data_IF_472089588009
#
_entry.id   IF_472089588009
#
_cell.length_a   1.000
_cell.length_b   1.000
_cell.length_c   1.000
_cell.angle_alpha   90.00
_cell.angle_beta   90.00
_cell.angle_gamma   90.00
#
_symmetry.space_group_name_H-M   'P 1'
#
loop_
_entity.id
_entity.type
_entity.pdbx_description
1 polymer ?
#
# COMPACT_ATOMS: atom_id res chain seq x y z
N UNK A 1 4.02 15.97 -6.28
CA UNK A 1 2.98 14.70 -6.41
C UNK A 1 3.15 13.47 -6.86
N UNK A 2 3.20 12.59 -6.85
CA UNK A 2 2.85 11.55 -7.54
C UNK A 2 1.65 11.68 -8.34
N UNK A 3 1.57 10.91 -9.49
CA UNK A 3 0.63 10.66 -10.34
C UNK A 3 -0.58 9.73 -9.83
N UNK A 4 -0.04 8.70 -8.89
CA UNK A 4 -1.09 7.82 -7.94
C UNK A 4 -1.64 9.32 -6.90
N UNK A 5 -1.19 9.84 -6.71
CA UNK A 5 -2.20 11.12 -5.54
C UNK A 5 -3.29 11.95 -6.14
N UNK A 6 -2.72 12.49 -7.43
CA UNK A 6 -3.53 13.36 -8.19
C UNK A 6 -5.17 12.62 -8.55
N UNK A 7 -4.96 11.49 -9.03
CA UNK A 7 -6.67 10.66 -8.63
C UNK A 7 -7.34 10.38 -7.86
N UNK A 8 -6.70 10.76 -6.78
CA UNK A 8 -7.34 10.56 -5.38
C UNK A 8 -7.71 11.68 -5.21
N UNK A 9 -6.89 13.11 -4.97
CA UNK A 9 -7.49 14.18 -4.71
C UNK A 9 -8.10 14.53 -5.72
N UNK A 10 -8.47 14.49 -7.25
CA UNK A 10 -9.47 14.79 -8.08
C UNK A 10 -10.74 14.16 -7.89
N UNK A 11 -10.83 12.75 -7.26
CA UNK A 11 -12.44 12.22 -6.69
C UNK A 11 -12.62 12.83 -5.42
N UNK A 12 -11.80 13.47 -4.79
CA UNK A 12 -12.69 14.07 -3.69
C UNK A 12 -12.79 15.26 -3.82
N UNK A 13 -12.07 16.20 -4.59
CA UNK A 13 -12.10 17.73 -4.96
C UNK A 13 -13.79 17.52 -5.76
N UNK A 14 -13.88 16.38 -6.78
CA UNK A 14 -15.27 16.22 -7.77
C UNK A 14 -16.33 16.20 -6.06
N UNK A 15 -16.04 15.36 -5.54
CA UNK A 15 -17.27 14.50 -4.01
C UNK A 15 -17.42 15.87 -3.66
N UNK A 16 -16.52 17.02 -3.16
CA UNK A 16 -16.66 17.92 -2.44
C UNK A 16 -17.38 18.97 -3.12
N UNK A 17 -17.54 19.28 -4.63
CA UNK A 17 -18.32 20.06 -5.38
C UNK A 17 -19.66 19.90 -5.56
N UNK A 18 -19.87 18.33 -5.86
CA UNK A 18 -21.16 17.67 -6.00
C UNK A 18 -22.34 17.41 -4.53
N UNK A 19 -21.39 17.80 -3.53
CA UNK A 19 -21.93 17.72 -2.34
C UNK A 19 -22.69 15.85 -2.17
N UNK A 20 -22.02 14.95 -2.45
CA UNK A 20 -22.14 14.09 -2.37
C UNK A 20 -21.83 13.33 -1.20
N UNK A 21 -21.88 12.25 -0.74
CA UNK A 21 -21.41 11.00 0.27
C UNK A 21 -20.51 10.50 -0.18
N UNK A 22 -19.40 10.02 0.44
CA UNK A 22 -18.66 9.28 0.07
C UNK A 22 -18.91 7.59 -0.65
N UNK A 23 -17.97 7.42 -1.53
CA UNK A 23 -18.40 6.35 -1.97
C UNK A 23 -17.11 5.10 -2.93
N UNK A 24 -16.90 3.89 -2.64
CA UNK A 24 -15.97 3.17 -3.17
C UNK A 24 -16.21 2.69 -4.73
N UNK A 25 -15.42 2.91 -5.48
CA UNK A 25 -15.44 3.08 -6.99
C UNK A 25 -14.66 1.56 -7.25
N UNK A 26 -14.67 0.82 -7.16
CA UNK A 26 -13.54 -0.49 -7.97
C UNK A 26 -13.40 -0.62 -9.41
N UNK A 27 -12.94 -0.20 -10.04
CA UNK A 27 -12.64 -0.48 -11.80
C UNK A 27 -11.56 -1.57 -12.04
N UNK A 28 -12.09 -2.56 -12.65
CA UNK A 28 -11.44 -4.01 -13.06
C UNK A 28 -10.25 -3.47 -14.42
N UNK A 29 -9.15 -3.44 -14.13
CA UNK A 29 -7.70 -3.17 -14.66
C UNK A 29 -7.20 -5.04 -15.49
N UNK A 30 -7.85 -5.96 -14.90
CA UNK A 30 -7.09 -6.92 -15.39
C UNK A 30 -8.28 -7.99 -14.94
N UNK A 31 -8.56 -9.30 -15.87
CA UNK A 31 -8.93 -10.76 -14.83
C UNK A 31 -8.11 -11.68 -16.25
N UNK A 32 -8.25 -12.86 -15.31
CA UNK A 32 -8.07 -14.22 -15.78
C UNK A 32 -8.64 -15.21 -15.21
N UNK A 33 -8.05 -16.70 -15.42
CA UNK A 33 -9.11 -17.49 -14.91
C UNK A 33 -8.67 -17.25 -13.57
N UNK A 34 -9.33 -17.36 -12.22
CA UNK A 34 -9.43 -17.43 -11.33
C UNK A 34 -8.79 -16.13 -10.16
N UNK A 35 -8.51 -15.14 -10.95
CA UNK A 35 -7.99 -13.99 -10.49
C UNK A 35 -8.67 -12.91 -11.57
N UNK A 36 -8.68 -11.61 -10.78
CA UNK A 36 -8.91 -10.75 -11.47
C UNK A 36 -8.44 -9.50 -10.48
N UNK A 37 -8.28 -8.03 -10.90
CA UNK A 37 -7.22 -7.02 -10.57
C UNK A 37 -8.39 -5.50 -10.68
N UNK A 38 -8.50 -5.01 -9.54
CA UNK A 38 -9.18 -3.56 -9.84
C UNK A 38 -8.63 -2.12 -9.23
N UNK A 39 -8.56 -1.96 -10.17
CA UNK A 39 -8.15 0.08 -9.38
C UNK A 39 -9.33 0.32 -8.32
N UNK A 40 -9.10 0.67 -7.11
CA UNK A 40 -9.96 1.03 -6.27
C UNK A 40 -10.19 2.51 -5.86
N UNK A 41 -10.90 3.50 -6.22
CA UNK A 41 -10.72 4.95 -5.35
C UNK A 41 -12.40 4.25 -4.27
N UNK A 42 -12.01 5.26 -3.09
CA UNK A 42 -12.62 5.69 -1.89
C UNK A 42 -12.50 6.48 -1.73
N UNK A 43 -13.67 7.49 -1.66
CA UNK A 43 -13.80 9.11 -1.33
C UNK A 43 -14.31 9.05 -0.11
N UNK A 44 -14.80 8.14 0.49
CA UNK A 44 -15.57 8.04 1.88
C UNK A 44 -14.33 8.98 3.25
N UNK A 45 -14.70 9.81 4.01
CA UNK A 45 -14.39 10.18 5.26
C UNK A 45 -15.64 10.00 6.40
N UNK A 46 -14.85 10.85 7.15
CA UNK A 46 -15.33 10.24 8.85
C UNK A 46 -16.82 10.54 9.62
N UNK A 47 -17.33 11.39 8.25
CA UNK A 47 -18.69 11.30 8.24
C UNK A 47 -19.63 10.21 7.57
N UNK A 48 -18.98 9.46 6.67
CA UNK A 48 -19.27 8.84 5.62
C UNK A 48 -19.87 7.42 6.88
N UNK A 49 -20.40 6.72 6.36
CA UNK A 49 -20.64 5.21 7.04
C UNK A 49 -19.89 4.27 6.68
N UNK A 50 -19.41 3.17 8.21
CA UNK A 50 -18.25 2.31 7.55
C UNK A 50 -18.36 1.77 6.14
N UNK A 51 -17.95 0.75 5.06
CA UNK A 51 -18.14 -0.07 4.35
C UNK A 51 -17.89 -1.09 4.92
N UNK A 52 -19.19 -1.80 4.95
CA UNK A 52 -19.39 -3.40 5.23
C UNK A 52 -19.90 -3.96 4.55
N UNK A 53 -19.27 -5.42 4.64
CA UNK A 53 -19.60 -6.46 3.34
C UNK A 53 -18.26 -7.75 3.62
N UNK A 54 -18.86 -8.60 2.80
CA UNK A 54 -18.31 -10.05 3.08
C UNK A 54 -17.51 -10.54 2.15
N UNK A 55 -16.06 -10.26 2.47
CA UNK A 55 -15.38 -11.06 0.95
C UNK A 55 -15.51 -12.76 0.16
N UNK A 56 -16.27 -12.04 -0.83
CA UNK A 56 -16.61 -13.50 -2.12
C UNK A 56 -15.32 -14.05 -2.25
N UNK A 57 -14.69 -13.33 -2.05
CA UNK A 57 -12.93 -14.41 -2.66
C UNK A 57 -11.91 -13.71 -1.72
N UNK A 58 -11.21 -14.45 -1.83
CA UNK A 58 -9.37 -14.04 -1.15
C UNK A 58 -8.92 -12.47 -1.61
N UNK A 59 -8.47 -11.61 -0.75
CA UNK A 59 -8.41 -10.51 -1.19
C UNK A 59 -6.72 -10.00 -0.77
N UNK A 60 -6.26 -9.15 -2.13
CA UNK A 60 -4.97 -9.07 -1.39
C UNK A 60 -5.31 -7.39 -2.33
N UNK A 61 -5.40 -5.68 -1.18
CA UNK A 61 -5.21 -4.78 -1.77
C UNK A 61 -4.13 -4.31 -1.19
N UNK A 62 -3.68 -3.25 -2.02
CA UNK A 62 -2.37 -2.63 -2.23
C UNK A 62 -2.66 -0.80 -1.58
N UNK A 63 -2.32 -1.13 -0.56
CA UNK A 63 -2.62 0.65 -0.50
C UNK A 63 -1.76 1.71 -1.06
N UNK A 64 -1.95 2.67 -2.27
CA UNK A 64 -1.03 3.11 -2.76
C UNK A 64 -1.06 5.02 -2.42
N UNK A 65 -2.02 5.30 -1.98
CA UNK A 65 -2.27 6.65 -1.33
C UNK A 65 -3.78 6.35 -0.52
N UNK A 66 -3.62 7.60 0.21
CA UNK A 66 -4.58 7.81 1.74
C UNK A 66 -4.49 6.36 2.58
N UNK A 67 -5.18 6.30 3.69
CA UNK A 67 -5.37 5.11 4.51
C UNK A 67 -6.74 5.44 5.15
N UNK A 68 -7.28 3.66 5.48
CA UNK A 68 -8.15 3.40 6.04
C UNK A 68 -8.04 2.42 7.09
N UNK A 69 -8.69 2.16 8.07
CA UNK A 69 -9.29 1.25 9.02
C UNK A 69 -9.82 0.58 8.39
N UNK A 70 -9.11 -1.07 8.41
CA UNK A 70 -10.10 -2.28 8.49
C UNK A 70 -9.73 -3.21 9.24
N UNK A 71 -11.48 -3.69 9.47
CA UNK A 71 -11.57 -4.56 11.04
C UNK A 71 -12.25 -6.18 10.48
N UNK A 72 -11.70 -7.57 10.56
CA UNK A 72 -12.01 -8.32 10.33
C UNK A 72 -12.06 -8.63 10.98
N UNK A 73 -12.50 -10.54 11.07
CA UNK A 73 -12.80 -11.32 12.22
C UNK A 73 -11.17 -11.33 12.80
N UNK A 74 -9.75 -11.54 12.14
CA UNK A 74 -8.33 -11.26 12.54
C UNK A 74 -8.46 -10.09 12.85
N UNK A 75 -9.14 -9.34 13.66
CA UNK A 75 -8.47 -7.88 14.52
C UNK A 75 -8.65 -6.51 13.32
N UNK A 76 -8.21 -5.47 13.98
CA UNK A 76 -8.33 -4.30 12.94
C UNK A 76 -7.02 -3.65 13.18
N UNK A 77 -7.23 -2.89 11.66
CA UNK A 77 -5.52 -2.58 11.43
C UNK A 77 -5.75 -1.26 10.91
N UNK A 78 -4.80 -0.34 11.13
CA UNK A 78 -4.78 0.82 10.22
C UNK A 78 -4.10 0.49 9.10
N UNK A 79 -4.87 0.82 7.62
CA UNK A 79 -3.84 0.40 6.43
C UNK A 79 -3.24 1.79 5.66
N UNK A 80 -1.97 1.97 6.34
CA UNK A 80 -1.17 3.10 5.25
C UNK A 80 -0.60 2.87 4.27
N UNK A 81 -0.29 3.99 3.10
CA UNK A 81 0.32 3.49 2.43
C UNK A 81 1.92 2.64 2.09
N UNK A 82 1.52 1.32 1.38
CA UNK A 82 2.46 0.46 0.83
C UNK A 82 2.26 -0.43 1.72
N UNK A 83 1.34 -0.58 2.47
CA UNK A 83 0.94 -1.75 3.37
C UNK A 83 0.35 -3.12 2.50
N UNK A 84 -0.53 -4.10 2.84
CA UNK A 84 -1.25 -4.76 2.58
C UNK A 84 -2.32 -5.39 3.26
N UNK A 85 -3.60 -5.03 2.80
CA UNK A 85 -5.05 -5.64 3.32
C UNK A 85 -5.17 -6.93 2.76
N UNK A 86 -5.80 -7.71 3.80
CA UNK A 86 -5.78 -9.33 3.47
C UNK A 86 -6.77 -9.65 3.61
N UNK A 87 -7.84 -10.52 2.86
CA UNK A 87 -8.75 -10.82 3.35
C UNK A 87 -9.13 -12.47 2.86
N UNK A 88 -10.20 -13.06 3.75
CA UNK A 88 -10.09 -14.37 3.30
C UNK A 88 -11.62 -14.58 2.58
N UNK A 89 -11.82 -15.50 2.30
CA UNK A 89 -13.59 -15.95 1.38
C UNK A 89 -14.14 -16.47 2.67
N UNK A 90 -15.44 -15.52 2.53
CA UNK A 90 -16.64 -16.07 3.24
C UNK A 90 -16.35 -15.07 4.86
N UNK A 91 -15.25 -14.12 5.24
CA UNK A 91 -15.17 -13.51 6.33
C UNK A 91 -15.75 -11.91 5.98
N UNK A 92 -16.41 -12.06 6.74
CA UNK A 92 -16.97 -10.74 7.16
C UNK A 92 -16.15 -9.21 7.24
N UNK A 93 -16.12 -8.08 7.22
CA UNK A 93 -15.38 -6.92 7.19
C UNK A 93 -15.75 -5.63 7.10
N UNK A 94 -15.23 -4.73 7.24
CA UNK A 94 -15.42 -3.11 7.54
C UNK A 94 -14.29 -1.96 7.47
N UNK A 95 -14.37 -1.35 6.59
CA UNK A 95 -13.25 0.12 6.26
C UNK A 95 -14.04 0.63 6.57
N UNK A 96 -12.99 1.78 7.19
CA UNK A 96 -13.81 2.87 7.72
C UNK A 96 -12.55 3.90 7.68
N UNK A 97 -13.44 5.05 7.43
CA UNK A 97 -11.99 6.59 7.69
C UNK A 97 -12.48 7.54 9.09
N UNK A 98 -12.41 6.97 9.52
CA UNK A 98 -12.47 7.51 11.04
C UNK A 98 -11.48 9.27 11.11
N UNK A 99 -10.48 9.01 10.70
CA UNK A 99 -9.54 10.24 10.74
C UNK A 99 -8.75 10.44 9.45
N UNK A 100 -9.12 10.07 8.50
CA UNK A 100 -8.40 10.47 7.06
C UNK A 100 -9.69 10.30 6.26
N UNK A 101 -9.59 11.25 4.64
CA UNK A 101 -10.52 10.83 3.87
C UNK A 101 -9.95 10.12 2.80
N UNK A 102 -10.76 9.47 2.07
CA UNK A 102 -10.10 8.66 1.24
C UNK A 102 -9.10 7.71 1.07
N UNK A 103 -9.30 7.00 -0.16
CA UNK A 103 -8.16 6.01 -0.37
C UNK A 103 -7.81 5.81 -1.63
N UNK A 104 -6.56 5.50 -1.88
CA UNK A 104 -6.49 4.54 -3.13
C UNK A 104 -6.17 3.42 -3.46
N UNK A 105 -6.49 2.04 -3.40
CA UNK A 105 -5.63 0.72 -3.47
C UNK A 105 -5.95 0.22 -5.00
N UNK A 106 -5.18 -1.04 -4.66
CA UNK A 106 -5.13 -1.66 -5.99
C UNK A 106 -5.24 -3.22 -5.47
N UNK A 107 -6.70 -3.56 -5.74
CA UNK A 107 -6.85 -5.16 -5.10
C UNK A 107 -7.10 -5.85 -6.44
N UNK A 108 -6.24 -7.06 -5.80
CA UNK A 108 -6.48 -8.50 -5.96
C UNK A 108 -6.88 -9.85 -5.45
N UNK A 109 -8.08 -10.24 -6.34
CA UNK A 109 -8.95 -10.87 -6.03
C UNK A 109 -8.95 -12.46 -6.65
N UNK A 110 -8.79 -13.58 -5.76
CA UNK A 110 -8.24 -15.15 -6.20
C UNK A 110 -10.21 -15.79 -6.28
N UNK A 111 -9.89 -16.45 -6.96
CA UNK A 111 -11.24 -17.58 -6.44
C UNK A 111 -10.78 -18.64 -5.59
N UNK A 112 -11.30 -19.05 -4.71
CA UNK A 112 -10.87 -20.17 -3.72
C UNK A 112 -10.14 -21.14 -4.23
N UNK A 113 -10.97 -22.19 -5.39
CA UNK A 113 -10.11 -22.92 -6.19
C UNK A 113 -8.41 -21.94 -6.75
N UNK A 114 -7.91 -21.38 -7.33
CA UNK A 114 -6.99 -20.78 -7.71
C UNK A 114 -6.20 -20.56 -6.38
N UNK A 115 -6.63 -19.79 -5.20
CA UNK A 115 -6.08 -19.15 -3.95
C UNK A 115 -5.41 -20.93 -3.20
N UNK A 116 -5.89 -22.08 -2.83
CA UNK A 116 -5.70 -22.93 -2.69
C UNK A 116 -4.37 -23.52 -3.16
N UNK A 117 -4.98 -23.48 -4.38
CA UNK A 117 -3.83 -24.28 -5.71
C UNK A 117 -2.60 -23.26 -5.53
N UNK A 118 -2.93 -21.85 -5.16
CA UNK A 118 -1.28 -21.36 -4.91
C UNK A 118 -1.03 -21.42 -3.96
N UNK A 119 -1.49 -21.79 -2.63
CA UNK A 119 -1.01 -22.49 -1.50
C UNK A 119 -0.17 -23.49 -1.33
N UNK A 120 -0.61 -24.87 -1.97
CA UNK A 120 -0.14 -25.34 -2.27
C UNK A 120 1.48 -25.72 -3.47
N UNK A 121 1.05 -25.22 -4.12
CA UNK A 121 2.54 -24.55 -4.84
C UNK A 121 3.42 -23.70 -4.16
N UNK A 122 3.65 -23.05 -3.07
CA UNK A 122 4.02 -22.43 -2.07
C UNK A 122 4.08 -23.37 -0.81
N UNK A 123 4.02 -24.47 -0.90
CA UNK A 123 4.01 -25.90 0.08
C UNK A 123 3.41 -25.65 1.16
N UNK A 124 2.10 -25.06 1.21
CA UNK A 124 1.30 -25.03 2.39
C UNK A 124 -0.13 -26.21 1.72
N UNK A 125 -0.35 -26.75 2.86
CA UNK A 125 -1.98 -27.37 2.85
C UNK A 125 -2.84 -26.40 2.35
N UNK A 126 -3.77 -26.86 1.43
CA UNK A 126 -5.35 -26.26 1.08
C UNK A 126 -5.85 -26.04 1.72
N UNK A 127 -6.22 -26.51 3.32
CA UNK A 127 -6.61 -26.36 4.07
C UNK A 127 -6.29 -25.19 5.07
N UNK A 128 -5.10 -24.91 4.94
CA UNK A 128 -4.43 -23.65 5.39
C UNK A 128 -4.28 -22.15 4.67
N UNK A 129 -4.52 -22.56 3.41
CA UNK A 129 -5.05 -21.31 2.64
C UNK A 129 -5.53 -20.42 2.76
N UNK A 130 -5.33 -19.73 4.05
CA UNK A 130 -6.03 -18.71 4.73
C UNK A 130 -4.84 -17.83 5.40
N UNK A 131 -5.23 -16.70 5.71
CA UNK A 131 -4.48 -15.65 6.60
C UNK A 131 -4.65 -15.34 7.67
N UNK A 132 -3.73 -15.48 8.28
CA UNK A 132 -3.99 -15.18 10.06
C UNK A 132 -3.70 -13.82 10.54
N UNK A 133 -3.66 -12.77 9.58
CA UNK A 133 -3.19 -11.31 9.94
C UNK A 133 -4.32 -10.64 8.60
N UNK A 134 -4.67 -9.62 9.33
CA UNK A 134 -5.67 -8.98 8.02
C UNK A 134 -4.56 -8.02 7.35
N UNK A 135 -3.38 -7.57 8.12
CA UNK A 135 -2.29 -6.80 7.30
C UNK A 135 -0.95 -7.29 7.20
N UNK A 136 -0.14 -7.00 6.07
CA UNK A 136 1.29 -6.94 5.99
C UNK A 136 1.72 -5.49 5.48
N UNK A 137 2.52 -4.95 6.53
CA UNK A 137 3.10 -3.79 6.23
C UNK A 137 4.20 -3.80 5.66
N UNK A 138 5.21 -2.75 5.55
CA UNK A 138 5.82 -2.47 4.14
C UNK A 138 6.82 -3.34 4.50
N UNK A 139 6.95 -4.45 3.76
CA UNK A 139 7.62 -5.46 3.64
C UNK A 139 8.97 -5.57 2.82
N UNK A 140 10.13 -5.67 2.41
CA UNK A 140 10.44 -5.60 1.26
C UNK A 140 10.67 -6.59 0.50
N UNK A 141 10.59 -7.86 0.92
CA UNK A 141 10.44 -9.14 -0.48
C UNK A 141 9.18 -8.66 -1.35
N UNK A 142 8.25 -7.72 -0.79
CA UNK A 142 6.82 -7.25 -1.63
C UNK A 142 7.14 -5.81 -2.20
N UNK A 143 8.17 -4.77 -2.02
CA UNK A 143 8.74 -3.61 -2.28
C UNK A 143 8.73 -3.36 -3.75
N UNK A 144 9.32 -4.39 -4.60
CA UNK A 144 9.21 -4.52 -6.28
C UNK A 144 7.91 -4.59 -6.94
N UNK A 145 6.80 -5.18 -6.21
CA UNK A 145 5.23 -6.23 -6.42
C UNK A 145 5.13 -4.65 -6.77
N UNK A 146 4.73 -4.35 -5.38
CA UNK A 146 3.82 -3.27 -4.66
C UNK A 146 4.26 -1.78 -5.27
N UNK A 147 6.12 -1.92 -6.06
CA UNK A 147 5.83 -0.77 -7.16
C UNK A 147 5.64 -0.87 -8.19
N UNK A 148 5.74 -2.21 -8.97
CA UNK A 148 4.98 -2.37 -10.40
C UNK A 148 3.69 -2.13 -10.40
N UNK A 149 3.09 -2.57 -9.11
CA UNK A 149 1.24 -2.51 -9.55
C UNK A 149 1.45 -0.77 -9.27
N UNK A 150 1.78 -0.25 -8.51
CA UNK A 150 1.64 1.11 -8.42
C UNK A 150 1.91 2.07 -9.60
N UNK A 151 2.89 1.64 -10.12
CA UNK A 151 3.19 1.96 -11.63
C UNK A 151 2.06 1.55 -12.64
N UNK A 152 1.33 0.59 -13.18
CA UNK A 152 0.10 0.50 -13.09
C UNK A 152 -1.05 1.26 -12.86
N UNK A 153 -1.08 1.61 -12.31
CA UNK A 153 -1.96 2.58 -11.62
C UNK A 153 -2.14 3.71 -12.35
N UNK A 154 -0.51 4.36 -12.16
CA UNK A 154 -0.38 5.23 -12.94
C UNK A 154 -0.42 5.32 -14.76
N UNK A 155 -0.78 4.48 -15.17
CA UNK A 155 -1.25 3.98 -16.83
C UNK A 155 -0.29 3.37 -17.44
N UNK A 156 0.61 2.67 -16.62
CA UNK A 156 1.77 1.50 -17.83
C UNK A 156 0.96 0.68 -17.99
N UNK A 157 0.93 0.15 -19.59
CA UNK A 157 -0.11 -0.69 -19.97
C UNK A 157 0.42 -1.70 -20.12
N UNK A 158 1.84 -2.36 -20.27
CA UNK A 158 2.42 -3.63 -20.67
C UNK A 158 2.75 -4.52 -19.55
N UNK A 159 1.42 -4.61 -18.51
CA UNK A 159 1.98 -5.18 -17.53
C UNK A 159 1.28 -7.00 -17.48
N UNK A 160 2.42 -7.63 -16.84
CA UNK A 160 2.12 -9.07 -16.78
C UNK A 160 1.07 -9.47 -15.59
N UNK A 161 0.00 -9.02 -15.42
CA UNK A 161 -0.73 -8.80 -14.63
C UNK A 161 -1.32 -10.32 -13.70
N UNK A 162 -1.29 -11.52 -14.72
CA UNK A 162 -1.20 -12.77 -14.04
C UNK A 162 -0.16 -13.06 -13.30
N UNK A 163 1.51 -12.88 -14.09
CA UNK A 163 2.87 -13.34 -13.10
C UNK A 163 2.67 -12.25 -12.11
N UNK A 164 2.41 -10.67 -11.74
CA UNK A 164 2.02 -10.15 -10.51
C UNK A 164 0.87 -10.85 -9.78
N UNK A 165 -0.32 -10.99 -10.34
CA UNK A 165 -0.77 -11.80 -9.38
C UNK A 165 -0.49 -12.99 -8.76
N UNK A 166 0.04 -13.84 -9.45
CA UNK A 166 0.63 -15.28 -8.88
C UNK A 166 1.42 -14.57 -7.93
N UNK A 167 2.71 -14.32 -8.38
CA UNK A 167 3.91 -13.55 -7.04
C UNK A 167 3.47 -12.90 -5.97
N UNK A 168 2.11 -12.09 -6.35
CA UNK A 168 1.65 -11.54 -4.95
C UNK A 168 1.26 -11.99 -3.97
N UNK A 169 0.28 -13.28 -4.69
CA UNK A 169 -0.33 -14.11 -3.78
C UNK A 169 0.63 -15.16 -3.46
N UNK A 170 1.39 -15.98 -3.51
CA UNK A 170 2.16 -16.87 -3.55
C UNK A 170 3.18 -15.84 -2.26
N UNK A 171 3.86 -14.73 -2.41
CA UNK A 171 4.51 -13.69 -1.56
C UNK A 171 3.99 -13.75 0.02
N UNK A 172 2.62 -13.13 -0.46
CA UNK A 172 1.67 -12.97 0.92
C UNK A 172 1.36 -14.20 1.73
N UNK A 173 1.06 -15.20 1.31
CA UNK A 173 0.77 -16.95 1.93
C UNK A 173 2.07 -16.96 2.63
N UNK A 174 2.99 -16.82 1.75
CA UNK A 174 4.45 -17.32 2.53
C UNK A 174 4.91 -16.20 3.74
N UNK A 175 4.65 -15.45 3.44
CA UNK A 175 4.97 -14.02 4.56
C UNK A 175 3.94 -13.87 5.92
N UNK A 176 2.65 -13.78 5.32
CA UNK A 176 1.49 -14.15 6.56
C UNK A 176 1.36 -14.85 7.66
N UNK A 177 2.24 -16.27 6.86
CA UNK A 177 2.34 -17.34 7.64
C UNK A 177 3.44 -17.40 8.97
N UNK A 178 4.52 -16.07 8.18
CA UNK A 178 5.41 -16.15 9.41
C UNK A 178 5.22 -15.03 10.67
N UNK A 179 4.02 -13.60 10.39
CA UNK A 179 3.58 -13.37 11.18
C UNK A 179 2.73 -13.43 12.38
N UNK A 180 2.92 -13.61 13.56
CA UNK A 180 1.91 -13.30 14.68
C UNK A 180 0.69 -12.04 14.30
N UNK A 181 -0.58 -12.61 15.07
CA UNK A 181 -1.54 -11.52 15.06
C UNK A 181 -1.34 -10.67 15.73
N UNK A 182 -1.42 -9.33 16.07
CA UNK A 182 -1.55 -8.55 17.14
C UNK A 182 -2.01 -8.34 17.80
N UNK A 183 -1.93 -8.52 19.29
CA UNK A 183 -2.81 -8.74 20.19
C UNK A 183 -3.18 -7.49 20.75
N UNK A 184 -2.42 -6.35 20.74
CA UNK A 184 -3.12 -5.16 21.14
C UNK A 184 -3.17 -4.13 20.52
N UNK A 185 -4.70 -3.71 20.29
CA UNK A 185 -5.02 -2.46 19.73
C UNK A 185 -4.47 -1.48 20.23
N UNK A 186 -4.10 -0.80 19.21
CA UNK A 186 -4.07 0.96 19.89
C UNK A 186 -5.05 1.65 20.40
N UNK A 187 -4.90 2.54 21.62
CA UNK A 187 -5.76 3.50 21.91
C UNK A 187 -6.29 4.55 20.27
N UNK A 188 -7.71 4.77 20.25
CA UNK A 188 -7.93 5.29 18.88
C UNK A 188 -7.24 6.74 18.74
N UNK A 189 -6.73 7.31 19.59
CA UNK A 189 -6.41 9.10 19.77
C UNK A 189 -5.27 8.56 19.04
N UNK A 190 -4.47 7.60 19.50
CA UNK A 190 -2.85 7.38 18.92
C UNK A 190 -3.04 6.93 17.39
N UNK A 191 -3.64 6.58 16.45
CA UNK A 191 -3.92 6.31 15.44
C UNK A 191 -4.18 7.59 14.98
N UNK A 192 -5.29 8.51 15.41
CA UNK A 192 -5.02 9.40 14.82
C UNK A 192 -4.12 10.22 14.52
N UNK A 193 -3.18 10.76 15.60
CA UNK A 193 -2.32 11.45 15.37
C UNK A 193 -1.28 10.65 14.54
N UNK A 194 -1.27 9.47 14.62
CA UNK A 194 -0.16 8.88 13.25
C UNK A 194 -0.60 9.16 12.21
N UNK A 195 -1.84 9.25 11.88
CA UNK A 195 -2.44 9.38 10.30
C UNK A 195 -2.20 10.91 9.86
N UNK A 196 -2.15 11.59 10.65
CA UNK A 196 -1.66 13.28 10.16
C UNK A 196 -0.19 13.18 9.85
N UNK A 197 0.69 12.40 10.80
CA UNK A 197 1.98 12.52 10.13
C UNK A 197 2.10 11.78 8.89
N UNK A 198 1.31 10.57 8.43
CA UNK A 198 1.64 9.97 7.75
C UNK A 198 1.22 10.80 6.07
N UNK A 199 0.32 11.37 6.55
CA UNK A 199 -0.55 12.49 5.31
C UNK A 199 0.61 13.32 5.09
N UNK A 200 1.19 13.80 5.58
CA UNK A 200 2.58 14.40 6.20
C UNK A 200 3.34 14.44 5.52
N UNK A 201 4.18 13.11 5.69
CA UNK A 201 5.06 12.37 4.62
C UNK A 201 4.49 11.64 3.08
N UNK A 202 3.49 11.72 3.35
CA UNK A 202 2.92 11.33 1.61
C UNK A 202 2.67 12.51 0.62
N UNK A 203 2.10 13.45 1.49
CA UNK A 203 2.54 14.43 0.69
C UNK A 203 3.75 15.34 0.26
N UNK A 204 4.82 15.31 1.13
CA UNK A 204 6.00 16.27 1.52
C UNK A 204 6.96 14.91 1.96
N UNK A 205 7.11 14.03 1.04
CA UNK A 205 8.08 13.03 1.28
C UNK A 205 9.57 13.87 0.65
N UNK A 206 9.15 14.53 -0.46
CA UNK A 206 10.35 14.85 -1.16
C UNK A 206 11.43 16.15 -0.26
N UNK A 207 10.45 16.66 0.50
CA UNK A 207 11.05 17.81 1.68
C UNK A 207 11.67 16.93 2.64
N UNK A 208 12.99 18.37 3.36
CA UNK A 208 13.35 17.67 5.04
C UNK A 208 12.08 17.29 5.78
N UNK A 209 11.75 16.13 5.97
CA UNK A 209 10.95 15.77 7.24
C UNK A 209 11.77 15.61 8.36
N UNK A 210 11.68 16.42 9.35
CA UNK A 210 12.77 15.96 10.90
C UNK A 210 11.64 15.50 11.67
N UNK A 211 12.06 14.31 12.58
CA UNK A 211 11.33 14.02 13.88
C UNK A 211 10.82 14.86 14.35
N UNK A 212 10.99 16.10 14.81
CA UNK A 212 10.45 17.54 15.29
C UNK A 212 8.84 17.12 14.76
N UNK A 213 9.16 18.17 13.41
CA UNK A 213 8.44 17.85 12.40
C UNK A 213 6.80 17.64 12.40
N UNK A 214 7.72 15.97 12.19
CA UNK A 214 6.71 14.60 12.19
C UNK A 214 5.75 14.72 13.62
N UNK A 215 6.62 14.94 14.76
CA UNK A 215 6.30 14.88 16.48
C UNK A 215 5.02 16.01 16.67
N UNK A 216 5.49 16.96 15.99
CA UNK A 216 4.42 18.15 15.85
C UNK A 216 3.16 18.01 15.49
N UNK A 217 2.95 17.42 14.17
CA UNK A 217 1.90 17.30 13.55
C UNK A 217 1.30 15.98 14.11
N UNK A 218 1.76 15.68 14.56
CA UNK A 218 1.06 13.92 15.63
C UNK A 218 0.59 14.58 16.76
N UNK A 219 0.87 16.07 17.35
CA UNK A 219 0.53 17.00 18.87
C UNK A 219 1.34 15.56 19.80
N UNK A 220 2.54 15.54 19.33
CA UNK A 220 3.33 14.66 20.59
C UNK A 220 4.87 15.09 20.68
N UNK A 221 5.37 15.00 21.75
CA UNK A 221 6.33 14.43 21.73
C UNK A 221 7.73 13.86 21.19
N UNK A 222 8.77 13.80 20.68
CA UNK A 222 9.16 13.30 20.20
C UNK A 222 9.75 11.93 20.31
N UNK A 223 9.29 11.77 21.56
CA UNK A 223 9.74 10.48 21.87
C UNK A 223 8.56 9.70 21.98
N UNK A 224 7.29 10.55 22.41
CA UNK A 224 6.09 9.43 22.40
C UNK A 224 5.67 9.16 20.89
N UNK A 225 6.14 10.29 20.12
CA UNK A 225 5.49 9.88 18.56
C UNK A 225 6.73 8.77 17.71
N UNK A 226 7.93 9.08 18.10
CA UNK A 226 8.43 7.60 17.83
C UNK A 226 8.14 5.90 18.03
N UNK A 227 7.62 6.00 19.36
CA UNK A 227 7.46 4.70 20.22
C UNK A 227 6.16 4.02 19.23
N UNK A 228 5.09 5.49 18.96
CA UNK A 228 3.67 5.30 19.04
C UNK A 228 3.68 5.02 17.42
N UNK A 229 4.46 5.93 16.69
CA UNK A 229 4.57 5.64 14.76
C UNK A 229 5.17 3.87 14.86
N UNK A 230 6.10 3.54 15.20
CA UNK A 230 6.45 1.93 14.99
C UNK A 230 5.68 0.95 15.33
N UNK A 231 4.82 1.39 16.32
CA UNK A 231 3.57 -0.04 16.96
C UNK A 231 2.75 0.70 16.24
N UNK A 232 2.70 1.53 15.13
CA UNK A 232 1.16 1.59 14.46
C UNK A 232 1.52 1.37 13.08
N UNK A 233 2.72 1.47 12.36
CA UNK A 233 3.47 1.27 11.13
C UNK A 233 4.60 0.17 11.03
N UNK A 234 4.55 -0.21 12.04
CA UNK A 234 6.15 -1.29 12.34
C UNK A 234 7.39 -0.99 11.48
N UNK A 235 7.34 0.75 11.29
CA UNK A 235 8.77 1.12 11.20
C UNK A 235 8.75 2.49 11.36
N UNK A 236 10.26 2.71 11.73
CA UNK A 236 10.51 3.81 12.49
C UNK A 236 10.59 5.33 11.32
N UNK A 237 9.71 6.29 11.93
CA UNK A 237 9.58 7.53 11.12
C UNK A 237 10.40 7.65 10.22
N UNK A 238 11.79 7.67 9.88
CA UNK A 238 12.61 7.71 8.86
C UNK A 238 13.00 6.52 8.07
N UNK A 239 12.64 5.62 8.64
CA UNK A 239 12.97 4.48 7.28
C UNK A 239 11.04 4.10 6.81
N UNK A 240 9.69 5.12 7.16
CA UNK A 240 8.71 4.95 6.16
C UNK A 240 9.00 6.15 5.41
N UNK A 241 9.61 7.24 5.85
CA UNK A 241 9.98 8.33 5.00
C UNK A 241 11.26 8.06 4.00
N UNK A 242 11.86 7.63 4.04
CA UNK A 242 13.16 7.05 3.23
C UNK A 242 12.16 5.94 2.61
N UNK A 243 10.93 4.82 2.56
CA UNK A 243 10.37 3.98 1.76
C UNK A 243 9.55 4.91 1.40
N UNK A 244 8.48 6.13 1.67
CA UNK A 244 8.06 6.43 0.94
C UNK A 244 8.82 7.28 -0.46
N UNK A 245 9.70 7.66 -0.31
CA UNK A 245 10.59 8.23 -1.49
C UNK A 245 10.87 7.42 -2.63
N UNK A 246 11.68 6.24 -2.06
CA UNK A 246 11.67 4.92 -2.73
C UNK A 246 10.57 4.16 -3.67
N UNK A 247 9.59 4.00 -3.24
CA UNK A 247 8.27 3.87 -3.95
C UNK A 247 7.28 5.04 -5.01
N UNK A 248 7.80 6.08 -4.36
CA UNK A 248 7.54 7.21 -5.34
C UNK A 248 8.73 7.34 -6.34
N UNK A 249 10.10 7.00 -6.38
CA UNK A 249 11.08 7.08 -7.28
C UNK A 249 10.80 6.45 -8.03
N UNK A 250 10.85 4.39 -7.80
CA UNK A 250 10.18 3.40 -8.03
C UNK A 250 9.20 3.72 -9.58
N UNK A 251 8.23 4.23 -8.86
CA UNK A 251 7.07 4.45 -9.65
C UNK A 251 7.49 5.30 -11.00
N UNK A 252 8.00 6.01 -10.73
CA UNK A 252 8.41 7.15 -11.49
C UNK A 252 9.75 6.71 -12.65
N UNK A 253 10.43 5.67 -12.09
CA UNK A 253 11.54 4.95 -13.28
C UNK A 253 11.02 4.02 -13.92
N UNK A 254 9.72 3.50 -13.95
CA UNK A 254 8.96 2.56 -14.93
C UNK A 254 8.18 3.55 -16.09
N UNK A 255 7.40 4.70 -15.35
CA UNK A 255 6.48 6.03 -16.17
C UNK A 255 7.59 6.41 -16.84
N UNK A 256 8.53 7.37 -16.35
CA UNK A 256 9.23 8.25 -16.89
C UNK A 256 10.80 8.15 -17.54
N UNK A 257 10.77 8.76 -18.81
CA UNK A 257 12.50 8.74 -19.05
C UNK A 257 13.33 9.51 -18.52
N UNK A 258 13.27 10.33 -17.74
CA UNK A 258 13.88 11.25 -17.10
C UNK A 258 15.53 10.45 -16.91
N UNK A 259 16.01 11.37 -16.68
CA UNK A 259 17.57 10.64 -15.90
C UNK A 259 17.24 10.53 -14.54
N UNK A 260 18.19 8.96 -14.27
CA UNK A 260 17.85 8.36 -13.03
C UNK A 260 18.09 9.31 -11.35
N UNK A 261 19.39 10.68 -11.80
CA UNK A 261 19.54 11.34 -10.99
C UNK A 261 18.53 12.33 -10.89
N UNK A 262 17.84 12.73 -11.89
CA UNK A 262 16.76 13.67 -11.77
C UNK A 262 15.57 13.06 -10.40
N UNK A 263 14.95 12.19 -10.99
CA UNK A 263 14.11 11.54 -10.16
C UNK A 263 14.69 11.44 -9.05
N UNK A 264 15.99 10.84 -8.44
CA UNK A 264 16.49 10.93 -7.33
C UNK A 264 16.44 11.99 -6.02
N UNK A 265 16.98 13.01 -7.11
CA UNK A 265 16.44 14.63 -6.60
C UNK A 265 15.52 14.96 -6.06
N UNK A 266 14.09 14.72 -6.92
CA UNK A 266 12.90 15.24 -7.14
C UNK A 266 11.91 14.86 -5.93
N UNK A 267 12.84 13.69 -5.63
CA UNK A 267 12.27 11.95 -4.72
C UNK A 267 12.55 12.67 -3.26
N UNK A 268 13.54 13.59 -2.89
CA UNK A 268 13.88 14.36 -1.79
C UNK A 268 15.24 13.66 -1.53
N UNK A 269 15.84 12.57 -2.32
CA UNK A 269 17.35 12.22 -1.96
C UNK A 269 18.46 13.47 -2.11
N UNK A 270 19.15 13.65 -1.05
CA UNK A 270 20.41 14.67 -1.15
C UNK A 270 21.52 14.31 -2.12
N UNK A 271 21.47 13.27 -2.43
CA UNK A 271 22.75 12.92 -2.95
C UNK A 271 22.34 11.25 -3.84
N UNK A 272 22.88 10.86 -5.01
CA UNK A 272 22.64 10.05 -5.73
C UNK A 272 23.13 8.36 -5.32
N UNK A 273 24.18 8.65 -4.64
CA UNK A 273 25.02 7.75 -3.89
C UNK A 273 24.48 6.78 -2.76
N UNK A 274 23.86 7.78 -1.64
CA UNK A 274 22.98 6.87 -1.03
C UNK A 274 21.22 6.60 -1.53
N UNK A 275 21.15 7.18 -2.79
CA UNK A 275 19.69 6.75 -3.29
C UNK A 275 20.06 5.37 -3.82
N UNK A 276 21.13 5.34 -4.41
CA UNK A 276 21.40 3.67 -5.24
C UNK A 276 21.11 3.09 -4.21
N UNK A 277 22.48 3.34 -3.13
CA UNK A 277 22.58 2.12 -1.98
C UNK A 277 20.70 1.71 -1.40
N UNK A 278 19.71 2.77 -0.86
CA UNK A 278 18.72 2.55 -0.52
C UNK A 278 17.69 1.63 -1.65
N UNK A 279 17.99 2.39 -2.98
CA UNK A 279 17.04 1.84 -3.71
C UNK A 279 17.50 0.25 -4.11
N UNK A 280 18.77 0.06 -4.00
CA UNK A 280 18.94 -1.91 -3.96
C UNK A 280 19.07 -2.20 -3.14
N UNK A 281 18.85 -1.71 -1.48
CA UNK A 281 18.51 -2.42 -0.86
C UNK A 281 17.27 -2.78 -0.35
N UNK A 282 16.23 -2.08 -0.83
CA UNK A 282 14.84 -1.85 -1.13
C UNK A 282 14.48 -3.10 -2.12
N UNK A 283 15.29 -3.32 -3.32
CA UNK A 283 14.52 -3.90 -4.88
C UNK A 283 15.45 -5.19 -4.90
N UNK A 284 16.62 -5.15 -4.26
CA UNK A 284 17.86 -6.24 -5.13
C UNK A 284 18.75 -6.07 -5.70
N UNK A 285 17.88 -4.89 -6.70
CA UNK A 285 18.72 -4.43 -7.99
C UNK A 285 19.32 -2.53 -8.07
N UNK A 286 20.01 -2.51 -8.73
CA UNK A 286 19.87 -0.74 -9.69
C UNK A 286 19.31 -0.38 -9.77
N UNK A 287 18.88 1.09 -9.65
CA UNK A 287 17.55 1.31 -10.41
C UNK A 287 17.57 1.53 -11.60
N UNK A 288 18.40 1.81 -12.18
CA UNK A 288 19.11 1.74 -13.82
C UNK A 288 18.41 0.22 -14.77
N UNK A 289 19.08 -0.78 -13.85
CA UNK A 289 18.06 -2.11 -13.84
C UNK A 289 16.61 -2.52 -13.54
N UNK A 290 16.29 -2.00 -12.43
CA UNK A 290 15.34 -1.89 -12.18
C UNK A 290 14.15 -0.89 -13.32
N UNK A 291 14.52 -0.11 -14.12
CA UNK A 291 13.75 0.57 -15.16
C UNK A 291 14.05 -0.25 -16.17
N UNK A 292 15.00 -0.79 -16.43
CA UNK A 292 15.29 -1.70 -17.60
C UNK A 292 14.48 -3.12 -17.79
N UNK A 293 14.44 -3.38 -16.91
CA UNK A 293 13.95 -5.02 -16.36
C UNK A 293 12.26 -4.61 -16.24
N UNK A 294 11.69 -3.78 -15.51
CA UNK A 294 10.48 -3.33 -15.91
C UNK A 294 9.52 -2.58 -16.93
N UNK A 295 10.83 -2.42 -18.09
CA UNK A 295 10.12 -2.04 -19.37
C UNK A 295 10.36 -3.10 -20.64
N UNK A 296 11.65 -4.08 -20.51
CA UNK A 296 11.78 -5.40 -21.03
C UNK A 296 10.54 -6.43 -21.03
N UNK A 297 9.51 -6.45 -20.23
CA UNK A 297 9.05 -7.42 -19.94
C UNK A 297 8.18 -7.24 -21.15
N UNK A 298 8.37 -8.33 -22.13
CA UNK A 298 7.44 -8.52 -23.49
C UNK A 298 5.79 -9.16 -22.91
N UNK A 299 5.05 -8.11 -23.62
CA UNK A 299 3.73 -8.84 -23.68
C UNK A 299 3.11 -10.30 -23.67
#
# INVERSE_FOLDING_TARGET
MAKIAIELEEALARRRLEGKPGSTMPRIIASGDGWAVADVICTCGAQDRPYEERHSRYAIATVLSGSFNYRSALGRELMPPGSLMLGNEGDDFECSHEHAEGDRCVALWYEPDYFEQLAVDVGLSAVNARFRVPRLPQLRPLSPLVARIGACACGHRDVPWEELALRLGASCLSLAMRLSPHRRGLPLNAEARIIRAIRMIDHHADEALTLRRLARSADLSPYHFLRTFERVTGLTPHQYVRRARIRAAATRLVVESGKVVDIALDCGFGDVSNFNRAFKKEFGMSPRAFRRTSRQLPG
#
